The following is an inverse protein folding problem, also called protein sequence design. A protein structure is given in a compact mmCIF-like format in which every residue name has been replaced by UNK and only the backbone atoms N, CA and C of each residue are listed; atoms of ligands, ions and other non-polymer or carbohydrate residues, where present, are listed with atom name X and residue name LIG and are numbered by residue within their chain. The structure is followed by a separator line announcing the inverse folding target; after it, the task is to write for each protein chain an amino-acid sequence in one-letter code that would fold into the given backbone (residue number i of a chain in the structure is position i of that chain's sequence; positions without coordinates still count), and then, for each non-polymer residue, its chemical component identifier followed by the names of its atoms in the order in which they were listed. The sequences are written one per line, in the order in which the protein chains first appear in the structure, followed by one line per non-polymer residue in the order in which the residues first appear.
data_IF_155109618519
#
_entry.id   IF_155109618519
#
_cell.length_a   1.000
_cell.length_b   1.000
_cell.length_c   1.000
_cell.angle_alpha   90.00
_cell.angle_beta   90.00
_cell.angle_gamma   90.00
#
_symmetry.space_group_name_H-M   'P 1'
#
loop_
_entity.id
_entity.type
_entity.pdbx_description
1 polymer ?
#
# COMPACT_ATOMS: atom_id res chain seq x y z
N UNK A 1 -8.07 3.13 13.54
CA UNK A 1 -7.20 3.67 12.57
C UNK A 1 -5.85 3.75 13.26
N UNK A 2 -4.80 3.20 12.85
CA UNK A 2 -3.38 3.75 13.52
C UNK A 2 -2.81 4.37 13.17
N UNK A 3 -2.48 5.67 13.62
CA UNK A 3 -1.96 6.68 13.20
C UNK A 3 -0.33 6.42 12.84
N UNK A 4 0.63 5.69 13.42
CA UNK A 4 1.88 5.29 13.43
C UNK A 4 1.99 4.43 12.28
N UNK A 5 1.14 3.90 11.70
CA UNK A 5 1.25 3.36 10.54
C UNK A 5 0.85 4.38 8.96
N UNK A 6 -0.08 5.37 9.39
CA UNK A 6 0.31 6.36 8.72
C UNK A 6 1.28 7.36 8.62
N UNK A 7 1.98 7.71 9.71
CA UNK A 7 3.38 8.69 9.72
C UNK A 7 4.18 7.86 9.42
N UNK A 8 4.51 6.64 9.68
CA UNK A 8 5.42 5.19 8.67
C UNK A 8 5.70 5.93 7.10
N UNK A 9 4.22 5.26 6.79
CA UNK A 9 3.78 5.29 5.48
C UNK A 9 4.56 6.55 4.92
N UNK A 10 4.01 7.43 5.52
CA UNK A 10 4.37 9.00 5.10
C UNK A 10 6.17 9.69 5.01
N UNK A 11 6.54 9.24 6.16
CA UNK A 11 7.79 9.20 5.81
C UNK A 11 8.38 8.19 4.74
N UNK A 12 8.30 7.11 5.05
CA UNK A 12 9.18 6.15 4.20
C UNK A 12 8.64 6.34 2.00
N UNK A 13 7.16 6.61 2.39
CA UNK A 13 6.83 6.48 0.85
C UNK A 13 6.69 7.77 -0.07
N UNK A 14 6.35 9.21 1.05
CA UNK A 14 6.39 10.74 0.60
C UNK A 14 7.92 11.11 0.68
N UNK A 15 8.39 10.84 1.93
CA UNK A 15 10.09 11.93 2.52
C UNK A 15 10.88 10.93 1.44
N UNK A 16 10.88 9.87 2.08
CA UNK A 16 11.95 8.68 1.55
C UNK A 16 11.74 8.32 0.13
N UNK A 17 10.95 8.74 -0.45
CA UNK A 17 10.19 8.18 -1.87
C UNK A 17 10.44 6.76 -2.44
N UNK A 18 10.25 5.90 -0.49
CA UNK A 18 10.40 4.51 -1.12
C UNK A 18 8.77 3.60 -1.74
N UNK A 19 9.03 2.62 -2.15
CA UNK A 19 7.83 1.71 -2.53
C UNK A 19 7.35 1.35 -1.11
N UNK A 20 6.34 1.36 -1.42
CA UNK A 20 4.80 0.16 -0.33
C UNK A 20 5.94 -1.44 -0.22
N UNK A 21 6.58 -1.66 -1.37
CA UNK A 21 7.09 -3.14 -0.95
C UNK A 21 8.01 -3.36 -0.24
N UNK A 22 9.01 -2.18 0.05
CA UNK A 22 10.06 -1.61 1.02
C UNK A 22 9.25 -1.36 2.72
N UNK A 23 7.88 -0.20 2.85
CA UNK A 23 7.19 -0.31 3.66
C UNK A 23 6.98 -1.81 4.44
N UNK A 24 6.12 -2.48 3.65
CA UNK A 24 5.83 -3.76 4.12
C UNK A 24 6.91 -4.44 4.46
N UNK A 25 8.25 -5.05 3.79
CA UNK A 25 9.11 -5.72 4.88
C UNK A 25 9.73 -5.08 5.59
N UNK A 26 9.75 -4.13 5.77
CA UNK A 26 10.47 -3.03 7.20
C UNK A 26 9.51 -3.19 8.08
N UNK A 27 7.97 -2.94 8.18
CA UNK A 27 7.15 -3.26 8.87
C UNK A 27 7.29 -5.36 9.32
N UNK A 28 6.82 -5.93 8.73
CA UNK A 28 7.61 -7.11 8.45
C UNK A 28 8.94 -7.74 9.26
N UNK A 29 9.47 -6.34 8.82
CA UNK A 29 11.10 -6.81 9.76
C UNK A 29 10.88 -6.75 11.15
N UNK A 30 9.76 -5.77 12.04
CA UNK A 30 10.14 -5.64 12.91
C UNK A 30 10.98 -4.40 13.27
N UNK A 31 11.23 -3.43 12.44
CA UNK A 31 12.10 -2.21 12.50
C UNK A 31 11.18 -0.95 13.23
N UNK A 32 9.96 -0.72 13.16
CA UNK A 32 9.00 -0.14 13.59
C UNK A 32 8.03 -0.61 15.12
N UNK A 33 8.53 -1.73 15.06
CA UNK A 33 7.20 -2.53 16.37
C UNK A 33 6.70 -3.59 16.07
N UNK A 34 6.57 -4.19 16.64
CA UNK A 34 5.41 -5.06 16.31
C UNK A 34 3.68 -4.51 15.90
N UNK A 35 3.26 -4.89 14.68
CA UNK A 35 1.51 -4.20 14.35
C UNK A 35 0.98 -5.80 13.97
N UNK A 36 0.01 -5.75 14.79
CA UNK A 36 -1.02 -7.01 14.22
C UNK A 36 -1.67 -6.87 12.36
N UNK A 37 -0.97 -8.31 12.35
CA UNK A 37 -1.54 -8.57 10.77
C UNK A 37 -2.84 -7.47 10.01
N UNK A 38 -3.98 -7.48 10.73
CA UNK A 38 -5.49 -7.31 10.44
C UNK A 38 -5.49 -5.36 10.35
N UNK A 39 -4.07 -4.81 11.54
CA UNK A 39 -4.17 -3.57 11.45
C UNK A 39 -3.04 -3.33 10.11
N UNK A 40 -2.27 -4.02 9.45
CA UNK A 40 -1.37 -3.57 8.54
C UNK A 40 -2.06 -4.00 7.12
N UNK A 41 -2.82 -5.03 7.60
CA UNK A 41 -3.97 -5.01 6.12
C UNK A 41 -4.98 -4.25 5.35
N UNK A 42 -5.55 -4.02 6.77
CA UNK A 42 -6.67 -2.38 6.97
C UNK A 42 -5.92 -1.21 6.30
N UNK A 43 -4.84 -0.85 7.09
CA UNK A 43 -4.18 0.01 6.25
C UNK A 43 -3.72 -0.31 4.76
N UNK A 44 -3.09 -1.40 4.33
CA UNK A 44 -2.79 -0.82 3.06
C UNK A 44 -4.14 -1.02 1.97
N UNK A 45 -5.14 -1.25 2.51
CA UNK A 45 -6.28 -1.59 2.00
C UNK A 45 -7.14 0.15 1.87
N UNK A 46 -7.14 0.67 3.05
CA UNK A 46 -6.97 2.59 2.95
C UNK A 46 -6.23 2.81 2.02
N UNK A 47 -4.93 2.92 2.23
CA UNK A 47 -3.79 3.46 1.09
C UNK A 47 -4.41 3.11 -0.15
N UNK A 48 -4.82 1.71 -0.55
CA UNK A 48 -5.41 1.37 -1.74
C UNK A 48 -6.67 1.93 -2.07
N UNK A 49 -7.77 2.40 -1.35
CA UNK A 49 -8.85 3.10 -1.63
C UNK A 49 -8.46 4.66 -1.97
N UNK A 50 -7.48 5.22 -0.87
CA UNK A 50 -6.96 6.25 -0.90
C UNK A 50 -6.56 6.49 -2.62
N UNK A 51 -5.07 5.81 -3.05
CA UNK A 51 -5.04 6.10 -4.27
C UNK A 51 -5.99 6.17 -5.42
N UNK A 52 -6.81 4.98 -5.07
CA UNK A 52 -7.80 4.49 -6.51
C UNK A 52 -8.76 6.01 -6.84
N UNK A 53 -9.16 6.54 -5.55
CA UNK A 53 -9.91 7.71 -5.60
C UNK A 53 -9.02 8.71 -6.30
N UNK A 54 -7.86 9.28 -5.91
CA UNK A 54 -6.90 10.21 -6.51
C UNK A 54 -6.82 9.51 -7.86
N UNK A 55 -6.48 8.47 -8.53
CA UNK A 55 -7.02 8.44 -10.10
C UNK A 55 -8.07 8.75 -10.55
N UNK A 56 -8.56 8.00 -9.69
CA UNK A 56 -10.50 8.53 -10.18
C UNK A 56 -10.67 10.75 -10.81
N UNK A 57 -10.54 11.10 -9.49
CA UNK A 57 -10.06 12.43 -9.59
C UNK A 57 -9.54 13.21 -10.91
N UNK A 58 -8.49 12.86 -11.30
CA UNK A 58 -7.35 13.00 -11.77
C UNK A 58 -8.04 12.45 -13.36
N UNK A 59 -8.35 11.49 -13.22
CA UNK A 59 -9.74 11.18 -14.70
C UNK A 59 -10.55 11.95 -15.34
N UNK A 60 -11.24 12.42 -13.82
CA UNK A 60 -12.12 13.81 -14.23
C UNK A 60 -12.23 14.71 -14.51
N UNK A 61 -10.64 15.55 -14.13
CA UNK A 61 -9.87 16.35 -14.54
C UNK A 61 -9.47 16.35 -15.92
N UNK A 62 -8.95 15.10 -16.76
CA UNK A 62 -8.43 15.28 -17.91
C UNK A 62 -8.39 14.10 -18.22
N UNK A 63 -9.90 13.96 -19.18
CA UNK A 63 -10.89 12.82 -19.49
C UNK A 63 -9.84 11.90 -20.61
N UNK A 64 -8.94 12.63 -20.99
CA UNK A 64 -7.53 11.60 -21.77
C UNK A 64 -7.13 10.86 -20.96
N UNK A 65 -7.28 10.66 -19.50
CA UNK A 65 -6.73 9.35 -19.16
C UNK A 65 -7.86 8.22 -18.71
N UNK A 66 -8.87 8.53 -18.91
CA UNK A 66 -9.94 7.72 -18.88
C UNK A 66 -9.68 6.02 -19.03
N UNK A 67 -8.89 5.74 -20.03
CA UNK A 67 -8.41 4.20 -20.75
C UNK A 67 -7.30 3.97 -19.50
N UNK A 68 -6.37 4.63 -19.36
CA UNK A 68 -5.47 4.64 -18.62
C UNK A 68 -5.50 4.19 -17.12
N UNK A 69 -7.04 5.11 -16.95
CA UNK A 69 -7.32 4.83 -15.69
C UNK A 69 -7.71 3.78 -14.74
N UNK A 70 -8.19 2.85 -15.86
CA UNK A 70 -8.82 1.54 -15.46
C UNK A 70 -7.68 0.82 -15.35
N UNK A 71 -6.65 0.78 -16.22
CA UNK A 71 -5.25 0.05 -16.51
C UNK A 71 -4.46 0.30 -14.92
N UNK A 72 -4.18 1.81 -14.81
CA UNK A 72 -3.69 1.79 -13.54
C UNK A 72 -4.15 1.79 -12.09
N UNK A 73 -5.26 1.76 -11.95
CA UNK A 73 -6.03 0.96 -10.94
C UNK A 73 -6.49 -0.17 -10.79
N UNK A 74 -6.07 -1.37 -11.72
CA UNK A 74 -5.93 -2.60 -11.89
C UNK A 74 -4.56 -3.04 -11.60
N UNK A 75 -3.57 -1.92 -11.94
CA UNK A 75 -2.38 -2.69 -11.72
C UNK A 75 -2.44 -2.25 -9.87
N UNK A 76 -2.33 -1.46 -9.33
CA UNK A 76 -2.84 -0.90 -8.24
C UNK A 76 -3.00 -1.67 -7.10
N UNK A 77 -4.45 -2.60 -7.69
CA UNK A 77 -5.45 -3.40 -6.60
C UNK A 77 -4.35 -4.80 -6.86
N UNK A 78 -3.71 -5.40 -8.28
CA UNK A 78 -3.45 -6.41 -8.03
C UNK A 78 -1.53 -5.84 -7.27
N UNK A 79 -1.09 -4.98 -7.04
CA UNK A 79 0.28 -4.79 -6.26
C UNK A 79 -0.40 -4.73 -4.95
N UNK A 80 -1.49 -4.14 -4.58
CA UNK A 80 -1.85 -4.07 -3.07
C UNK A 80 -2.15 -5.50 -2.82
N UNK A 81 -3.04 -6.21 -3.21
CA UNK A 81 -3.38 -7.85 -3.31
C UNK A 81 -1.70 -8.51 -2.57
N UNK A 82 -1.33 -8.68 -3.71
CA UNK A 82 0.59 -9.44 -3.82
C UNK A 82 1.16 -8.58 -2.74
N UNK A 83 0.80 -7.70 -1.97
CA UNK A 83 1.66 -6.50 -0.39
C UNK A 83 0.81 -7.64 0.55
N UNK A 84 -1.03 -7.55 0.19
CA UNK A 84 -1.42 -8.01 1.30
C UNK A 84 -1.13 -9.95 1.64
N UNK A 85 -1.38 -10.40 0.56
CA UNK A 85 -0.47 -11.95 0.15
C UNK A 85 1.07 -11.87 0.98
N UNK A 86 1.99 -11.18 0.91
CA UNK A 86 3.00 -10.76 1.66
C UNK A 86 2.77 -10.86 3.16
N UNK A 87 1.91 -9.79 3.48
CA UNK A 87 1.92 -9.80 5.33
C UNK A 87 1.12 -10.87 5.91
N UNK A 88 0.36 -11.53 5.10
CA UNK A 88 -0.27 -12.38 5.68
C UNK A 88 0.01 -13.62 5.47
N UNK A 89 1.28 -14.56 4.96
CA UNK A 89 1.77 -14.90 5.00
C UNK A 89 3.12 -14.88 6.09
N UNK A 90 2.85 -16.01 6.90
CA UNK A 90 3.75 -16.01 8.01
C UNK A 90 5.52 -15.89 7.87
N UNK A 91 5.74 -15.09 8.08
CA UNK A 91 7.88 -15.48 7.83
C UNK A 91 7.92 -16.85 7.90
N UNK A 92 7.70 -17.90 6.82
CA UNK A 92 8.25 -18.74 6.38
C UNK A 92 10.12 -19.10 6.11
N UNK A 93 10.45 -18.75 7.28
CA UNK A 93 12.02 -19.89 7.29
C UNK A 93 11.87 -20.51 5.99
N UNK A 94 13.21 -20.06 5.39
CA UNK A 94 13.58 -20.95 4.26
C UNK A 94 13.80 -22.62 4.77
N UNK A 95 13.53 -23.67 3.95
CA UNK A 95 13.38 -24.41 4.49
C UNK A 95 15.05 -25.01 4.30
#
# INVERSE_FOLDING_TARGET
MNERLWEIYEQLCLVEMQSLEVFVRRLKSGEFGEFPTDEVIGFLREVEANMLQNIQVKTMEHQSYAEMADEVSEQTQRMFDDLIEQVRRPRSRPP
#
